data_IF_225746238897
#
_entry.id   IF_225746238897
#
_cell.length_a   1.000
_cell.length_b   1.000
_cell.length_c   1.000
_cell.angle_alpha   90.00
_cell.angle_beta   90.00
_cell.angle_gamma   90.00
#
_symmetry.space_group_name_H-M   'P 1'
#
loop_
_entity.id
_entity.type
_entity.pdbx_description
1 polymer ?
#
# COMPACT_ATOMS: atom_id res chain seq x y z
N UNK A 1 -9.51 -1.56 -17.74
CA UNK A 1 -10.79 -1.34 -16.94
C UNK A 1 -11.03 -1.99 -15.98
N UNK A 2 -11.75 -1.32 -15.18
CA UNK A 2 -12.11 -1.47 -13.83
C UNK A 2 -13.01 -2.22 -13.91
N UNK A 3 -13.62 -3.80 -13.39
CA UNK A 3 -14.59 -4.36 -13.09
C UNK A 3 -15.79 -3.54 -12.26
N UNK A 4 -16.91 -3.64 -12.74
CA UNK A 4 -18.11 -3.43 -11.96
C UNK A 4 -18.32 -4.02 -10.99
N UNK A 5 -18.78 -4.13 -9.57
CA UNK A 5 -19.38 -4.71 -8.63
C UNK A 5 -19.98 -4.75 -8.33
N UNK A 6 -21.28 -5.19 -8.12
CA UNK A 6 -22.33 -4.96 -7.88
C UNK A 6 -23.22 -6.10 -6.57
N UNK A 7 -23.39 -5.67 -5.55
CA UNK A 7 -23.84 -6.18 -4.31
C UNK A 7 -25.21 -6.36 -3.86
N UNK A 8 -25.70 -7.12 -3.26
CA UNK A 8 -27.41 -6.91 -2.68
C UNK A 8 -26.90 -5.91 -1.42
N UNK A 9 -28.40 -5.47 -1.10
CA UNK A 9 -28.54 -4.66 -0.06
C UNK A 9 -28.11 -4.82 1.19
N UNK A 10 -28.09 -6.25 1.11
CA UNK A 10 -27.90 -7.05 2.51
C UNK A 10 -26.42 -7.53 2.78
N UNK A 11 -25.33 -7.09 1.36
CA UNK A 11 -23.64 -8.14 1.54
C UNK A 11 -23.50 -5.89 1.61
N UNK A 12 -23.52 -5.32 2.24
CA UNK A 12 -23.02 -3.85 2.73
C UNK A 12 -21.29 -4.09 2.19
N UNK A 13 -20.88 -3.25 1.22
CA UNK A 13 -19.73 -3.10 0.44
C UNK A 13 -19.26 -1.39 1.00
N UNK A 14 -18.10 -1.29 1.61
CA UNK A 14 -17.36 0.04 1.86
C UNK A 14 -15.98 0.25 0.75
N UNK A 15 -15.65 1.37 0.57
CA UNK A 15 -14.32 1.38 -0.01
C UNK A 15 -13.70 1.09 1.01
N UNK A 16 -12.19 0.54 0.71
CA UNK A 16 -11.62 -0.05 1.37
C UNK A 16 -11.59 -1.76 1.67
N UNK A 17 -12.56 -2.00 1.24
CA UNK A 17 -12.70 -3.52 1.08
C UNK A 17 -11.97 -4.25 0.38
N UNK A 18 -11.12 -5.00 0.25
CA UNK A 18 -10.29 -6.32 -0.31
C UNK A 18 -11.13 -7.55 -0.03
N UNK A 19 -11.44 -7.49 -1.76
CA UNK A 19 -12.49 -8.79 -2.22
C UNK A 19 -11.18 -9.88 -2.96
N UNK A 20 -11.68 -11.39 -2.51
CA UNK A 20 -10.93 -12.39 -3.43
C UNK A 20 -11.91 -13.48 -4.20
N UNK A 21 -11.13 -13.21 -5.64
CA UNK A 21 -12.46 -13.65 -6.72
C UNK A 21 -11.58 -14.33 -7.77
N UNK A 22 -12.35 -15.80 -8.09
CA UNK A 22 -11.70 -16.38 -8.87
C UNK A 22 -9.59 -16.26 -9.21
N UNK A 23 -9.08 -16.19 -7.60
CA UNK A 23 -8.06 -16.55 -7.80
C UNK A 23 -6.94 -14.96 -7.62
N UNK A 24 -8.11 -13.89 -7.55
CA UNK A 24 -7.18 -12.44 -7.81
C UNK A 24 -8.04 -11.41 -6.63
N UNK A 25 -6.96 -10.89 -6.06
CA UNK A 25 -7.61 -9.61 -4.74
C UNK A 25 -7.84 -8.43 -5.78
N UNK A 26 -8.98 -7.76 -5.10
CA UNK A 26 -9.59 -6.61 -5.88
C UNK A 26 -9.53 -5.83 -4.60
N UNK A 27 -9.32 -4.07 -4.52
CA UNK A 27 -9.15 -3.83 -3.71
C UNK A 27 -10.64 -2.61 -4.03
N UNK A 28 -11.40 -2.12 -3.41
CA UNK A 28 -12.44 -1.25 -3.60
C UNK A 28 -12.09 0.40 -2.87
N UNK A 29 -11.29 0.82 -4.17
CA UNK A 29 -10.49 2.51 -3.90
C UNK A 29 -11.61 3.34 -4.11
N UNK A 30 -12.37 3.23 -5.07
CA UNK A 30 -13.47 3.89 -5.16
C UNK A 30 -14.56 4.12 -4.71
N UNK A 31 -15.50 5.05 -4.23
CA UNK A 31 -16.58 5.42 -3.92
C UNK A 31 -18.08 4.32 -3.79
N UNK A 32 -18.55 3.86 -2.80
CA UNK A 32 -19.41 2.82 -3.38
C UNK A 32 -20.68 3.87 -3.26
N UNK A 33 -21.65 3.30 -4.24
CA UNK A 33 -23.19 3.92 -4.72
C UNK A 33 -23.92 2.87 -4.29
N UNK A 34 -24.97 3.75 -3.83
CA UNK A 34 -26.40 2.95 -3.23
C UNK A 34 -27.24 3.28 -4.76
N UNK A 35 -27.57 2.00 -4.77
CA UNK A 35 -28.65 2.22 -6.25
C UNK A 35 -29.71 1.71 -5.36
N UNK A 36 -31.20 1.53 -6.02
CA UNK A 36 -32.55 1.60 -5.01
C UNK A 36 -32.47 -0.27 -4.85
N UNK A 37 -31.94 -1.17 -5.62
CA UNK A 37 -31.69 -2.90 -4.99
C UNK A 37 -30.44 -3.61 -5.09
N UNK A 38 -29.22 -1.99 -5.04
CA UNK A 38 -27.99 -2.84 -4.54
C UNK A 38 -26.79 -1.93 -4.28
N UNK A 39 -25.86 -1.96 -4.07
CA UNK A 39 -24.82 -1.30 -3.84
C UNK A 39 -23.83 -1.76 -5.36
N UNK A 40 -23.48 -0.39 -6.05
CA UNK A 40 -22.15 -0.34 -6.93
C UNK A 40 -20.84 0.45 -6.93
N UNK A 41 -20.22 -0.56 -7.35
CA UNK A 41 -18.30 0.26 -6.95
C UNK A 41 -18.05 0.08 -8.13
N UNK A 42 -16.60 0.25 -8.45
CA UNK A 42 -15.59 -0.24 -9.42
C UNK A 42 -14.53 -0.93 -8.00
N UNK A 43 -14.26 -1.93 -8.41
CA UNK A 43 -13.04 -3.08 -8.18
C UNK A 43 -11.89 -2.73 -8.50
N UNK A 44 -10.96 -2.29 -8.15
CA UNK A 44 -9.65 -2.30 -8.91
C UNK A 44 -8.91 -3.63 -8.31
N UNK A 45 -8.19 -4.17 -9.31
CA UNK A 45 -7.46 -5.60 -9.54
C UNK A 45 -6.21 -5.17 -8.60
N UNK A 46 -5.74 -5.68 -7.79
CA UNK A 46 -4.08 -5.76 -7.14
C UNK A 46 -3.49 -6.45 -7.67
N UNK A 47 -2.47 -5.41 -8.86
CA UNK A 47 -1.46 -6.79 -9.70
C UNK A 47 -0.10 -6.84 -9.06
N UNK A 48 -0.23 -6.26 -7.46
CA UNK A 48 1.32 -6.24 -6.91
C UNK A 48 1.01 -6.74 -5.42
N UNK A 49 1.80 -7.08 -4.94
CA UNK A 49 2.07 -7.73 -3.47
C UNK A 49 3.33 -7.07 -2.55
N UNK A 50 3.20 -5.80 -1.84
CA UNK A 50 4.23 -5.03 -0.88
C UNK A 50 4.39 -6.09 0.35
N UNK A 51 5.74 -5.80 0.63
CA UNK A 51 6.18 -6.15 2.34
C UNK A 51 6.46 -4.70 2.27
N UNK A 52 6.32 -4.03 3.89
CA UNK A 52 6.69 -3.37 4.04
C UNK A 52 7.61 -3.59 5.44
N UNK A 53 8.61 -3.04 5.80
CA UNK A 53 9.85 -3.35 6.89
C UNK A 53 10.07 -2.14 7.72
N UNK A 54 10.55 -1.91 9.01
CA UNK A 54 10.78 -0.86 9.66
C UNK A 54 12.57 -1.31 10.03
N UNK A 55 13.15 0.33 9.56
CA UNK A 55 14.40 0.06 10.26
C UNK A 55 14.37 0.52 11.65
N UNK A 56 15.30 -0.87 12.51
CA UNK A 56 15.26 -0.90 13.96
C UNK A 56 16.92 -0.59 14.11
N UNK A 57 16.77 0.69 15.12
CA UNK A 57 18.13 0.97 15.21
C UNK A 57 19.22 0.08 16.30
N UNK A 58 20.72 -0.06 15.79
CA UNK A 58 20.91 -0.86 16.81
C UNK A 58 20.97 -0.78 18.03
N UNK A 59 20.76 -1.77 18.78
CA UNK A 59 20.47 -2.00 20.41
C UNK A 59 21.56 -1.16 20.85
N UNK A 60 22.03 -0.19 21.57
CA UNK A 60 22.81 0.48 22.77
C UNK A 60 22.91 0.03 24.30
N UNK A 61 24.02 -0.25 24.68
CA UNK A 61 23.82 -0.35 26.08
C UNK A 61 23.47 0.36 26.92
N UNK A 62 23.85 0.38 28.44
CA UNK A 62 23.32 1.22 29.46
C UNK A 62 23.98 2.60 29.20
N UNK A 63 25.54 2.45 28.53
CA UNK A 63 26.09 3.47 28.38
C UNK A 63 25.97 4.53 27.13
N UNK A 64 25.34 4.21 26.10
CA UNK A 64 25.05 4.57 24.87
C UNK A 64 25.80 3.98 23.77
N UNK A 65 26.62 2.94 23.99
CA UNK A 65 27.40 2.22 22.69
C UNK A 65 26.89 1.48 22.18
N UNK A 66 26.70 1.02 20.85
CA UNK A 66 26.14 0.02 20.44
C UNK A 66 26.86 -1.08 20.82
N UNK A 67 25.88 -1.82 20.79
CA UNK A 67 26.29 -3.49 20.91
C UNK A 67 26.56 -3.73 19.65
N UNK A 68 28.17 -4.82 19.49
CA UNK A 68 28.87 -5.38 18.98
C UNK A 68 27.45 -6.74 18.46
N UNK A 69 27.80 -6.58 17.03
CA UNK A 69 26.44 -7.90 16.48
C UNK A 69 24.88 -7.23 15.89
N UNK A 70 24.64 -6.18 17.18
CA UNK A 70 23.04 -5.47 16.25
C UNK A 70 23.46 -3.96 15.23
N UNK A 71 23.36 -4.75 14.27
CA UNK A 71 23.88 -4.04 12.99
C UNK A 71 21.94 -3.46 12.85
N UNK A 72 22.29 -2.66 11.85
CA UNK A 72 20.64 -1.96 11.21
C UNK A 72 19.88 -3.39 11.01
N UNK A 73 18.71 -3.56 11.23
CA UNK A 73 17.99 -4.54 10.86
C UNK A 73 17.02 -3.89 10.65
N UNK A 74 15.91 -4.59 9.72
CA UNK A 74 14.74 -4.66 9.05
C UNK A 74 13.78 -5.25 9.67
N UNK A 75 12.88 -4.89 10.82
CA UNK A 75 11.48 -5.33 11.56
C UNK A 75 10.34 -5.75 10.26
N UNK A 76 10.00 -7.01 9.99
CA UNK A 76 9.04 -6.76 9.34
C UNK A 76 7.50 -6.18 9.79
N UNK A 77 6.66 -5.90 9.37
CA UNK A 77 5.44 -4.99 9.09
C UNK A 77 4.49 -5.62 8.87
N UNK A 78 4.49 -5.62 7.36
CA UNK A 78 3.42 -6.18 6.95
C UNK A 78 4.30 -7.43 5.53
N UNK A 79 3.61 -8.64 5.40
CA UNK A 79 4.63 -9.33 4.32
C UNK A 79 3.57 -9.26 3.52
N UNK A 80 3.83 -9.84 2.28
CA UNK A 80 2.99 -10.10 0.94
C UNK A 80 1.51 -9.50 1.18
N UNK A 81 1.43 -8.26 1.03
CA UNK A 81 -0.23 -7.82 1.05
C UNK A 81 -0.97 -7.16 0.08
N UNK A 82 -1.60 -7.61 -0.80
CA UNK A 82 -1.74 -6.89 -1.89
C UNK A 82 -2.09 -5.51 -1.92
N UNK A 83 -1.86 -5.03 -3.28
CA UNK A 83 -1.72 -3.70 -3.61
C UNK A 83 -2.16 -3.30 -4.50
N UNK A 84 -2.16 -2.36 -4.93
CA UNK A 84 -2.96 -1.21 -6.13
C UNK A 84 -1.51 0.26 -6.44
N UNK A 85 -1.16 -0.76 -7.58
CA UNK A 85 0.31 0.22 -7.66
C UNK A 85 0.12 1.47 -9.22
N UNK A 86 0.55 2.46 -8.03
CA UNK A 86 0.40 3.66 -9.34
C UNK A 86 1.98 4.26 -9.41
N UNK A 87 2.38 4.50 -10.72
CA UNK A 87 3.54 5.09 -11.15
C UNK A 87 3.28 6.37 -11.25
N UNK A 88 4.26 7.40 -10.29
CA UNK A 88 4.19 8.82 -10.20
C UNK A 88 5.55 9.34 -10.91
N UNK A 89 5.55 9.39 -11.95
CA UNK A 89 6.94 9.81 -12.68
C UNK A 89 6.48 10.65 -13.41
N UNK A 90 7.08 11.81 -13.73
CA UNK A 90 6.58 12.82 -14.88
C UNK A 90 7.58 12.28 -15.68
N UNK A 91 6.53 12.17 -17.01
CA UNK A 91 6.72 11.32 -18.29
C UNK A 91 7.70 12.47 -19.19
N UNK A 92 8.59 13.29 -18.70
CA UNK A 92 9.88 14.11 -18.68
C UNK A 92 11.40 12.93 -18.32
N UNK A 93 11.10 12.35 -16.94
CA UNK A 93 11.91 11.47 -16.59
C UNK A 93 12.22 9.94 -17.33
N UNK A 94 11.01 9.81 -17.77
CA UNK A 94 10.78 8.43 -18.65
C UNK A 94 11.71 8.31 -19.69
N UNK A 95 11.70 9.98 -20.33
CA UNK A 95 12.50 9.83 -21.86
C UNK A 95 13.82 9.65 -21.80
N UNK A 96 14.07 10.37 -20.59
CA UNK A 96 16.19 10.73 -20.47
C UNK A 96 16.58 8.89 -20.31
N UNK A 97 15.67 8.40 -19.57
CA UNK A 97 16.71 6.83 -19.38
C UNK A 97 15.99 5.73 -20.01
N UNK A 98 16.88 5.18 -21.25
CA UNK A 98 15.97 4.65 -22.02
C UNK A 98 16.72 3.26 -21.37
N UNK A 99 15.57 2.34 -20.73
CA UNK A 99 15.77 1.15 -20.07
C UNK A 99 15.34 1.25 -18.48
N UNK A 100 15.25 2.40 -17.97
CA UNK A 100 14.93 2.24 -16.68
C UNK A 100 13.38 2.42 -16.16
N UNK A 101 12.88 1.67 -16.30
CA UNK A 101 11.02 1.49 -16.35
C UNK A 101 10.58 1.53 -14.81
N UNK A 102 11.65 2.19 -13.84
CA UNK A 102 11.14 2.35 -12.32
C UNK A 102 10.83 3.83 -12.00
N UNK A 103 9.99 4.24 -11.93
CA UNK A 103 9.40 5.55 -11.16
C UNK A 103 10.41 5.70 -9.85
N UNK A 104 10.93 7.03 -9.94
CA UNK A 104 11.55 7.11 -8.24
C UNK A 104 10.15 7.31 -7.50
N UNK A 105 8.78 7.83 -7.71
CA UNK A 105 8.52 7.81 -6.89
C UNK A 105 6.83 6.68 -7.22
N UNK A 106 6.43 6.07 -6.72
CA UNK A 106 5.25 5.46 -6.66
C UNK A 106 4.34 5.51 -5.55
N UNK A 107 2.86 5.51 -5.85
CA UNK A 107 1.79 5.69 -4.89
C UNK A 107 1.05 3.98 -4.73
N UNK A 108 1.49 3.87 -3.64
CA UNK A 108 0.51 2.73 -3.81
C UNK A 108 -0.69 2.49 -2.88
N UNK A 109 -1.57 2.16 -2.89
CA UNK A 109 -3.02 1.89 -2.18
C UNK A 109 -3.19 0.57 -1.72
N UNK A 110 -3.58 0.68 -0.40
CA UNK A 110 -3.61 -0.24 0.51
C UNK A 110 -5.26 -0.46 1.16
N UNK A 111 -5.71 -1.59 1.70
CA UNK A 111 -7.08 -1.67 2.39
C UNK A 111 -5.98 -1.35 3.64
N UNK A 112 -7.13 -0.33 4.59
CA UNK A 112 -6.86 0.22 5.53
C UNK A 112 -7.55 -0.88 6.77
N UNK A 113 -6.15 -1.32 7.89
CA UNK A 113 -6.63 -1.98 9.04
C UNK A 113 -5.33 -1.62 9.94
N UNK A 114 -5.35 -2.78 10.77
CA UNK A 114 -4.61 -2.31 11.91
C UNK A 114 -3.35 -2.91 12.24
N UNK A 115 -3.01 -4.04 10.47
CA UNK A 115 -1.86 -3.58 10.24
C UNK A 115 -0.90 -2.91 9.22
N UNK A 116 -2.04 -2.15 8.52
CA UNK A 116 -1.35 -1.31 7.79
C UNK A 116 -1.27 0.46 8.42
N UNK A 117 -2.17 0.35 9.49
CA UNK A 117 -2.52 1.56 10.57
C UNK A 117 -0.67 1.76 10.83
N UNK A 118 0.15 0.76 11.74
CA UNK A 118 2.11 0.69 11.60
C UNK A 118 2.43 1.31 10.77
N UNK A 119 2.03 1.34 9.43
CA UNK A 119 2.86 2.15 8.58
C UNK A 119 3.74 3.71 8.96
N UNK A 120 4.51 4.26 8.80
CA UNK A 120 4.73 5.49 9.09
C UNK A 120 6.24 5.50 7.76
N UNK A 121 6.30 7.21 7.84
CA UNK A 121 7.35 8.16 7.08
C UNK A 121 8.62 7.04 7.13
N UNK A 122 9.20 6.97 6.23
CA UNK A 122 10.53 6.53 6.57
C UNK A 122 10.86 4.57 6.44
N UNK A 123 9.62 4.18 6.93
CA UNK A 123 9.39 2.42 6.51
C UNK A 123 10.03 2.25 4.67
N UNK A 124 10.50 1.13 4.68
CA UNK A 124 11.09 0.39 3.71
C UNK A 124 10.06 -0.43 3.50
N UNK A 125 9.52 -0.25 1.36
CA UNK A 125 8.66 -0.76 0.87
C UNK A 125 9.38 -1.40 0.01
N UNK A 126 8.80 -2.58 -0.46
CA UNK A 126 9.63 -3.94 -1.43
C UNK A 126 8.49 -4.75 -1.92
N UNK A 127 8.28 -4.29 -3.52
CA UNK A 127 7.46 -4.81 -4.30
C UNK A 127 7.77 -6.49 -4.69
N UNK A 128 6.60 -7.11 -5.11
CA UNK A 128 7.26 -8.58 -5.17
C UNK A 128 7.73 -8.85 -6.46
N UNK A 129 8.72 -9.39 -7.03
CA UNK A 129 9.23 -9.52 -8.43
C UNK A 129 10.27 -8.12 -8.81
N UNK A 130 10.11 -7.13 -7.77
CA UNK A 130 11.02 -6.07 -8.18
C UNK A 130 12.18 -5.39 -6.67
N UNK A 131 13.26 -5.81 -7.45
CA UNK A 131 14.29 -5.99 -6.59
C UNK A 131 14.64 -4.34 -5.56
N UNK A 132 14.00 -3.16 -5.70
CA UNK A 132 14.11 -1.99 -5.52
C UNK A 132 13.44 -2.53 -4.35
N UNK A 133 13.97 -0.79 -3.81
CA UNK A 133 13.87 -0.44 -2.00
C UNK A 133 13.31 0.85 -2.17
N UNK A 134 12.04 0.99 -1.76
CA UNK A 134 11.47 2.36 -1.76
C UNK A 134 11.29 2.84 -0.31
N UNK A 135 11.29 3.59 0.24
CA UNK A 135 11.38 4.97 1.76
C UNK A 135 9.45 5.60 1.74
N UNK A 136 8.89 5.35 2.69
CA UNK A 136 7.58 5.68 2.41
C UNK A 136 8.25 7.46 2.74
N UNK A 137 7.44 8.55 1.89
CA UNK A 137 7.50 9.35 2.51
C UNK A 137 6.20 10.54 3.06
N UNK A 138 5.17 9.82 2.55
CA UNK A 138 3.76 10.19 2.88
C UNK A 138 2.80 9.15 2.73
N UNK A 139 2.11 9.27 3.46
CA UNK A 139 0.89 8.50 3.40
C UNK A 139 -0.24 9.82 3.77
N UNK A 140 -1.68 8.85 3.45
CA UNK A 140 -2.80 9.47 3.40
C UNK A 140 -4.17 8.79 3.97
N UNK A 141 -4.68 8.52 4.60
CA UNK A 141 -5.83 7.82 5.33
C UNK A 141 -7.54 8.26 4.80
N UNK A 142 -8.15 7.51 4.48
CA UNK A 142 -9.44 8.20 4.20
C UNK A 142 -9.98 8.18 6.15
N UNK A 143 -10.57 9.33 5.58
CA UNK A 143 -11.36 9.83 6.79
C UNK A 143 -12.41 9.25 7.13
N UNK A 144 -12.20 8.40 8.51
CA UNK A 144 -13.29 7.21 8.49
C UNK A 144 -15.16 8.25 9.38
N UNK A 145 -15.95 7.71 8.58
CA UNK A 145 -17.03 7.56 9.50
C UNK A 145 -17.73 6.67 10.18
N UNK A 146 -18.63 6.75 10.85
CA UNK A 146 -18.93 5.50 12.28
C UNK A 146 -19.43 4.38 11.23
N UNK A 147 -19.37 4.37 9.90
CA UNK A 147 -19.85 3.06 9.30
C UNK A 147 -18.70 2.28 8.29
N UNK A 148 -17.18 3.30 8.55
CA UNK A 148 -16.30 2.89 7.67
C UNK A 148 -15.35 1.77 8.00
N UNK A 149 -15.10 1.06 7.98
CA UNK A 149 -13.99 0.28 8.89
C UNK A 149 -12.57 0.33 8.01
N UNK A 150 -11.38 1.25 8.69
CA UNK A 150 -10.13 0.95 7.23
C UNK A 150 -10.30 1.76 6.35
N UNK A 151 -10.82 1.90 5.52
CA UNK A 151 -11.12 3.03 4.22
C UNK A 151 -9.57 2.21 3.64
N UNK A 152 -9.33 3.50 2.38
CA UNK A 152 -7.59 3.04 1.66
C UNK A 152 -7.20 4.12 2.32
N UNK A 153 -5.72 3.90 2.44
CA UNK A 153 -4.38 3.69 2.64
C UNK A 153 -3.57 4.41 1.16
N UNK A 154 -3.18 5.49 1.34
CA UNK A 154 -2.50 6.10 0.15
C UNK A 154 -1.57 5.80 0.33
N UNK A 155 -0.31 5.49 0.25
CA UNK A 155 1.30 5.75 0.61
C UNK A 155 2.03 6.38 -0.95
N UNK A 156 3.08 7.43 -0.60
CA UNK A 156 3.89 7.59 -1.81
C UNK A 156 5.31 7.49 -1.06
N UNK A 157 5.97 6.40 -1.69
CA UNK A 157 7.13 6.01 -1.29
C UNK A 157 8.38 6.73 -2.83
N UNK A 158 9.73 6.63 -2.27
CA UNK A 158 10.75 7.10 -3.32
C UNK A 158 11.35 5.79 -3.12
N UNK A 159 11.88 5.84 -4.50
CA UNK A 159 12.94 4.77 -4.70
C UNK A 159 14.18 5.05 -3.94
N UNK A 160 14.74 4.72 -3.02
CA UNK A 160 16.18 4.48 -2.46
C UNK A 160 17.22 4.05 -3.45
N UNK A 161 18.64 4.77 -3.44
CA UNK A 161 19.27 5.22 -4.53
C UNK A 161 20.53 3.90 -4.17
#
# INVERSE_FOLDING_TARGET
MKPVLRTSLKDEIFRGNLLYVEGRFYLIADDVQEAPNCFMTHATPCLHFVKVSRKVNPQTDKFGFAVEDTGERLHPLIDNFPAVLTFSGTMADAKNQAGAYFADVIEVKLQGNHWTDEIKTGDILTLEGNPGEYEVVSWIRDSLTAKQKGGVLTIQARRKP
#
